data_IF_682620618714
#
_entry.id   IF_682620618714
#
_cell.length_a   1.000
_cell.length_b   1.000
_cell.length_c   1.000
_cell.angle_alpha   90.00
_cell.angle_beta   90.00
_cell.angle_gamma   90.00
#
_symmetry.space_group_name_H-M   'P 1'
#
loop_
_entity.id
_entity.type
_entity.pdbx_description
1 polymer ?
#
# COMPACT_ATOMS: atom_id res chain seq x y z
N UNK A 1 17.07 -11.60 -18.80
CA UNK A 1 15.77 -11.31 -18.48
C UNK A 1 15.76 -9.69 -17.98
N UNK A 2 15.34 -8.83 -18.29
CA UNK A 2 14.80 -7.29 -18.08
C UNK A 2 13.67 -7.03 -16.90
N UNK A 3 14.24 -6.80 -15.79
CA UNK A 3 13.23 -6.72 -14.98
C UNK A 3 12.16 -5.66 -14.79
N UNK A 4 11.28 -5.66 -15.57
CA UNK A 4 10.04 -4.72 -15.92
C UNK A 4 10.20 -3.65 -14.08
N UNK A 5 9.91 -2.46 -14.76
CA UNK A 5 10.06 -1.54 -13.65
C UNK A 5 8.76 -1.73 -12.94
N UNK A 6 8.72 -2.92 -11.65
CA UNK A 6 7.56 -3.43 -10.95
C UNK A 6 6.62 -2.56 -9.92
N UNK A 7 7.19 -0.93 -9.90
CA UNK A 7 6.78 0.00 -9.03
C UNK A 7 6.19 1.25 -9.04
N UNK A 8 4.92 1.36 -9.10
CA UNK A 8 4.18 2.71 -8.52
C UNK A 8 5.48 3.71 -7.73
N UNK A 9 5.63 4.36 -8.38
CA UNK A 9 6.91 5.56 -7.48
C UNK A 9 5.72 5.57 -6.12
N UNK A 10 6.55 5.91 -5.17
CA UNK A 10 6.29 6.16 -3.62
C UNK A 10 5.68 7.99 -4.13
N UNK A 11 5.19 8.29 -4.84
CA UNK A 11 4.67 9.48 -4.83
C UNK A 11 2.79 9.53 -5.13
N UNK A 12 2.68 11.11 -4.59
CA UNK A 12 1.03 11.52 -4.81
C UNK A 12 0.83 11.58 -6.34
N UNK A 13 1.58 12.24 -7.36
CA UNK A 13 1.25 11.84 -8.73
C UNK A 13 0.95 10.48 -9.36
N UNK A 14 1.77 9.42 -8.74
CA UNK A 14 1.99 8.30 -9.22
C UNK A 14 0.51 7.05 -8.67
N UNK A 15 0.34 7.79 -7.33
CA UNK A 15 -0.65 7.35 -6.76
C UNK A 15 -1.92 7.37 -7.11
N UNK A 16 -1.73 8.86 -7.36
CA UNK A 16 -3.29 9.64 -8.78
C UNK A 16 -3.91 9.02 -9.73
N UNK A 17 -2.44 8.66 -10.62
CA UNK A 17 -2.44 8.12 -11.82
C UNK A 17 -3.35 6.64 -11.87
N UNK A 18 -3.18 5.90 -11.09
CA UNK A 18 -2.96 4.45 -10.83
C UNK A 18 -4.62 4.70 -10.50
N UNK A 19 -4.97 5.67 -9.22
CA UNK A 19 -6.35 5.29 -8.92
C UNK A 19 -7.46 5.90 -10.08
N UNK A 20 -7.01 6.84 -10.48
CA UNK A 20 -7.94 7.21 -11.89
C UNK A 20 -8.09 6.36 -12.88
N UNK A 21 -7.07 5.22 -12.89
CA UNK A 21 -7.52 4.35 -13.74
C UNK A 21 -7.67 3.26 -13.35
N UNK A 22 -7.74 2.75 -12.60
CA UNK A 22 -8.11 1.59 -12.01
C UNK A 22 -9.24 0.86 -10.43
N UNK A 23 -9.15 2.31 -9.83
CA UNK A 23 -10.08 2.75 -8.46
C UNK A 23 -10.77 4.47 -8.32
N UNK A 24 -11.40 4.68 -9.73
CA UNK A 24 -11.92 5.70 -9.72
C UNK A 24 -12.57 5.96 -8.61
N UNK A 25 -13.58 4.90 -8.01
CA UNK A 25 -14.24 5.70 -6.60
C UNK A 25 -12.92 5.97 -5.45
N UNK A 26 -12.08 5.99 -5.36
CA UNK A 26 -11.04 6.17 -4.22
C UNK A 26 -10.55 7.52 -4.88
N UNK A 27 -10.23 7.61 -5.84
CA UNK A 27 -9.75 8.77 -6.09
C UNK A 27 -9.91 10.28 -5.55
N UNK A 28 -11.32 10.02 -5.03
CA UNK A 28 -11.77 11.67 -4.37
C UNK A 28 -11.33 11.75 -2.91
N UNK A 29 -11.21 10.25 -2.04
CA UNK A 29 -10.62 10.31 -0.93
C UNK A 29 -9.45 10.33 -0.42
N UNK A 30 -8.42 9.84 -1.56
CA UNK A 30 -6.68 10.14 -2.02
C UNK A 30 -7.08 11.55 -1.65
N UNK A 31 -7.45 12.28 -2.64
CA UNK A 31 -7.19 13.58 -3.11
C UNK A 31 -7.83 14.81 -2.18
N UNK A 32 -8.45 14.27 -1.44
CA UNK A 32 -9.35 14.99 -0.49
C UNK A 32 -8.03 14.77 1.33
N UNK A 33 -7.61 13.58 1.48
CA UNK A 33 -6.39 13.14 2.33
C UNK A 33 -5.34 14.35 2.15
N UNK A 34 -4.91 14.11 1.02
CA UNK A 34 -3.50 14.74 0.56
C UNK A 34 -3.90 16.59 0.70
N UNK A 35 -4.76 16.71 0.23
CA UNK A 35 -5.12 17.73 0.08
C UNK A 35 -5.36 18.40 1.92
N UNK A 36 -5.51 17.71 2.34
CA UNK A 36 -5.51 18.38 3.87
C UNK A 36 -4.51 19.07 4.91
N UNK A 37 -3.67 17.38 3.94
CA UNK A 37 -2.23 17.28 4.73
C UNK A 37 -1.54 18.36 4.23
N UNK A 38 -1.80 18.74 2.72
CA UNK A 38 -0.86 19.85 2.34
C UNK A 38 -1.08 21.46 3.04
N UNK A 39 -2.29 21.11 3.45
CA UNK A 39 -2.87 22.74 4.02
C UNK A 39 -2.79 22.71 5.41
N UNK A 40 -2.48 21.43 6.10
CA UNK A 40 -1.64 21.35 7.03
C UNK A 40 -0.37 22.12 7.16
N UNK A 41 0.51 21.20 6.38
CA UNK A 41 2.09 21.15 5.76
C UNK A 41 2.36 22.95 5.76
N UNK A 42 1.23 23.60 4.79
CA UNK A 42 1.44 25.15 4.12
C UNK A 42 1.64 26.06 6.07
N UNK A 43 0.94 25.93 6.87
CA UNK A 43 0.60 26.72 7.84
C UNK A 43 1.70 26.26 8.60
N UNK A 44 2.27 24.62 9.02
CA UNK A 44 3.26 24.68 10.29
C UNK A 44 4.82 24.05 9.56
N UNK A 45 4.57 24.03 7.74
CA UNK A 45 5.85 23.80 7.40
C UNK A 45 6.46 22.35 7.80
N UNK A 46 5.43 20.76 8.32
CA UNK A 46 5.50 19.74 8.27
C UNK A 46 5.23 19.48 7.49
N UNK A 47 5.82 17.95 6.80
CA UNK A 47 4.96 17.54 5.85
C UNK A 47 5.24 16.32 6.23
N UNK A 48 5.25 15.69 7.49
CA UNK A 48 4.90 14.34 7.84
C UNK A 48 4.01 13.59 7.75
N UNK A 49 2.83 14.41 7.81
CA UNK A 49 1.09 14.19 7.42
C UNK A 49 1.44 13.91 5.94
N UNK A 50 1.56 14.73 4.73
CA UNK A 50 1.60 14.31 3.78
C UNK A 50 2.34 13.05 3.09
N UNK A 51 3.50 12.69 3.48
CA UNK A 51 4.00 11.55 3.88
C UNK A 51 3.67 10.56 4.44
N UNK A 52 2.60 10.55 5.57
CA UNK A 52 1.79 9.33 6.10
C UNK A 52 0.31 8.83 4.98
N UNK A 53 0.00 10.07 4.49
CA UNK A 53 -0.94 9.64 3.51
C UNK A 53 -0.64 8.98 2.23
N UNK A 54 0.80 9.65 1.57
CA UNK A 54 1.61 8.37 0.78
C UNK A 54 1.78 7.10 1.21
N UNK A 55 2.06 6.86 2.47
CA UNK A 55 2.74 5.07 3.27
C UNK A 55 0.99 4.62 2.82
N UNK A 56 0.36 5.55 3.29
CA UNK A 56 -1.10 4.94 3.56
C UNK A 56 -1.74 4.38 2.00
N UNK A 57 -1.94 5.16 1.02
CA UNK A 57 -2.32 5.28 -0.22
C UNK A 57 -1.81 4.27 -1.39
N UNK A 58 -0.21 4.43 -0.79
CA UNK A 58 0.95 3.33 -1.52
C UNK A 58 0.32 2.44 -2.16
N UNK A 59 0.33 1.26 -0.89
CA UNK A 59 -0.06 0.01 -1.07
C UNK A 59 -1.49 -0.55 -1.26
N UNK A 60 -2.59 0.71 -1.25
CA UNK A 60 -3.76 0.40 -1.85
C UNK A 60 -3.55 0.25 -3.26
N UNK A 61 -3.05 1.60 -3.78
CA UNK A 61 -2.52 1.77 -5.10
C UNK A 61 -1.82 0.74 -6.25
N UNK A 62 -1.44 -0.10 -4.92
CA UNK A 62 -0.50 -1.33 -5.78
C UNK A 62 -1.38 -2.04 -5.69
N UNK A 63 -2.02 -2.80 -4.79
CA UNK A 63 -3.00 -3.44 -4.92
C UNK A 63 -4.09 -3.57 -5.90
N UNK A 64 -4.35 -2.33 -6.37
CA UNK A 64 -5.17 -2.31 -7.00
C UNK A 64 -4.47 -2.48 -8.82
N UNK A 65 -3.22 -1.94 -9.12
CA UNK A 65 -2.54 -2.09 -10.20
C UNK A 65 -2.14 -3.55 -10.37
N UNK A 66 -1.89 -4.27 -9.58
CA UNK A 66 -1.38 -5.52 -9.36
C UNK A 66 -2.25 -6.31 -8.06
N UNK A 67 -3.77 -6.99 -8.94
CA UNK A 67 -4.89 -7.46 -8.07
C UNK A 67 -4.33 -9.00 -7.21
N UNK A 68 -4.17 -9.36 -5.96
CA UNK A 68 -4.30 -10.59 -5.63
C UNK A 68 -4.59 -11.82 -7.10
N UNK A 69 -3.79 -12.59 -7.03
CA UNK A 69 -3.49 -14.02 -7.16
C UNK A 69 -5.32 -14.82 -5.90
N UNK A 70 -5.96 -16.10 -7.03
CA UNK A 70 -6.51 -16.77 -5.89
C UNK A 70 -5.94 -17.07 -4.67
N UNK A 71 -4.96 -17.69 -4.94
CA UNK A 71 -3.80 -18.80 -4.03
C UNK A 71 -3.77 -17.79 -3.21
N UNK A 72 -3.36 -16.42 -3.17
CA UNK A 72 -3.23 -15.16 -2.16
C UNK A 72 -4.11 -14.79 -1.61
N UNK A 73 -5.35 -14.65 -2.47
CA UNK A 73 -6.57 -13.73 -1.77
C UNK A 73 -7.07 -14.90 -0.29
N UNK A 74 -6.91 -16.60 -1.07
CA UNK A 74 -7.21 -17.84 0.54
C UNK A 74 -6.23 -17.60 1.22
N UNK A 75 -4.56 -17.36 1.21
CA UNK A 75 -3.76 -16.87 2.16
C UNK A 75 -3.79 -16.08 3.24
N UNK A 76 -4.71 -14.65 2.22
CA UNK A 76 -5.55 -13.73 3.26
C UNK A 76 -6.52 -13.92 4.00
N UNK A 77 -7.19 -15.05 3.69
CA UNK A 77 -8.18 -15.39 4.52
C UNK A 77 -8.44 -15.95 5.46
N UNK A 78 -7.15 -17.49 5.05
CA UNK A 78 -6.99 -18.48 6.26
C UNK A 78 -6.28 -17.00 7.26
N UNK A 79 -4.79 -16.31 6.86
CA UNK A 79 -4.68 -15.10 8.15
C UNK A 79 -5.52 -14.60 8.88
N UNK A 80 -6.14 -14.39 8.29
CA UNK A 80 -7.37 -13.16 9.09
C UNK A 80 -8.31 -14.44 9.61
N UNK A 81 -8.57 -15.49 9.79
CA UNK A 81 -8.96 -16.79 10.26
C UNK A 81 -7.95 -16.91 11.37
N UNK A 82 -7.03 -16.45 11.55
CA UNK A 82 -5.81 -16.77 12.35
C UNK A 82 -5.44 -18.17 12.03
N UNK A 83 -5.71 -18.70 11.02
CA UNK A 83 -4.91 -19.77 10.60
C UNK A 83 -3.23 -19.15 10.00
N UNK A 84 -2.19 -19.20 10.27
CA UNK A 84 -0.86 -18.67 9.91
C UNK A 84 0.19 -20.12 9.45
N UNK A 85 -0.76 -20.81 8.87
CA UNK A 85 0.36 -21.88 8.25
C UNK A 85 0.68 -22.01 7.26
N UNK A 86 1.84 -22.32 6.73
CA UNK A 86 2.78 -21.92 5.66
C UNK A 86 3.50 -20.35 6.07
N UNK A 87 2.98 -19.66 6.43
CA UNK A 87 3.66 -18.19 7.02
C UNK A 87 5.51 -18.53 7.12
N UNK A 88 5.63 -17.67 6.79
CA UNK A 88 6.93 -17.35 7.54
C UNK A 88 6.95 -16.34 8.93
N UNK A 89 8.07 -17.01 9.39
CA UNK A 89 7.93 -15.79 10.88
C UNK A 89 9.84 -15.62 11.50
N UNK A 90 9.70 -14.94 12.35
CA UNK A 90 11.43 -14.96 13.16
C UNK A 90 11.04 -15.28 14.33
N UNK A 91 12.15 -16.47 14.51
CA UNK A 91 12.00 -16.90 16.11
C UNK A 91 12.94 -16.17 16.90
N UNK A 92 12.85 -15.82 18.21
CA UNK A 92 13.45 -15.76 19.17
C UNK A 92 15.40 -15.25 18.59
N UNK A 93 15.47 -16.43 18.08
CA UNK A 93 16.85 -16.52 17.90
C UNK A 93 17.04 -15.27 16.24
N UNK A 94 15.95 -14.99 15.82
CA UNK A 94 16.16 -14.16 14.62
C UNK A 94 16.22 -14.94 13.05
N UNK A 95 16.07 -16.40 13.42
CA UNK A 95 15.88 -17.24 11.95
C UNK A 95 14.75 -17.54 11.35
N UNK A 96 13.95 -17.45 10.27
CA UNK A 96 13.39 -17.53 9.45
C UNK A 96 12.83 -18.76 9.17
N UNK A 97 12.00 -19.37 10.21
CA UNK A 97 10.64 -20.43 10.34
C UNK A 97 9.64 -20.24 9.66
N UNK A 98 9.33 -21.62 9.37
CA UNK A 98 7.79 -21.74 8.67
C UNK A 98 6.53 -22.52 9.25
N UNK A 99 5.96 -21.74 9.77
CA UNK A 99 4.68 -21.82 10.43
C UNK A 99 3.98 -22.76 10.27
#
# INVERSE_FOLDING_TARGET
MLSAPTGIERTGPAIRAVLAQHAPEQLADFAAQFRIALATADDNFDLRPAQAVIDKWWPIAYLRLHPLTEEERETVTRVRAGDYTGLWSKDDDGNWVKL
#
